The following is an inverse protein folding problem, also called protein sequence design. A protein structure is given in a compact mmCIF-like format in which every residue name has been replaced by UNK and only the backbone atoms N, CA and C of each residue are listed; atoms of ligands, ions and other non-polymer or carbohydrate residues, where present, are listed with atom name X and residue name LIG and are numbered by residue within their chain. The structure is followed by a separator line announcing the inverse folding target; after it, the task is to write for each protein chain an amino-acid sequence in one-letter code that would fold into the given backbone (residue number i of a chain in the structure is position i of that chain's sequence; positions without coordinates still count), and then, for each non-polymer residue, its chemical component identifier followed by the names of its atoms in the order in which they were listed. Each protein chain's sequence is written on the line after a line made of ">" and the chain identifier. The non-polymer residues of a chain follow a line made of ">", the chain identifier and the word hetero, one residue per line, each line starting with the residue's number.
data_IF_671211132407
#
_entry.id   IF_671211132407
#
_cell.length_a   1.000
_cell.length_b   1.000
_cell.length_c   1.000
_cell.angle_alpha   90.00
_cell.angle_beta   90.00
_cell.angle_gamma   90.00
#
_symmetry.space_group_name_H-M   'P 1'
#
loop_
_entity.id
_entity.type
_entity.pdbx_description
1 polymer ?
#
# COMPACT_ATOMS: atom_id res chain seq x y z
N UNK A 1 -59.74 1.35 41.37
CA UNK A 1 -59.56 2.56 40.14
C UNK A 1 -58.67 1.76 39.45
N UNK A 2 -59.30 0.65 38.64
CA UNK A 2 -58.55 -0.25 38.11
C UNK A 2 -57.80 0.18 36.64
N UNK A 3 -56.35 -0.29 36.27
CA UNK A 3 -56.04 0.00 35.41
C UNK A 3 -55.95 -1.31 34.31
N UNK A 4 -56.30 -0.71 33.27
CA UNK A 4 -56.51 -2.22 32.03
C UNK A 4 -55.40 -2.09 30.95
N UNK A 5 -53.89 -3.58 31.03
CA UNK A 5 -53.22 -3.30 30.31
C UNK A 5 -54.00 -3.62 28.88
N UNK A 6 -53.91 -3.38 28.15
CA UNK A 6 -54.12 -3.57 26.86
C UNK A 6 -52.37 -4.55 26.20
N UNK A 7 -53.04 -5.86 26.04
CA UNK A 7 -52.18 -6.54 24.97
C UNK A 7 -51.87 -6.61 23.95
N UNK A 8 -51.14 -6.28 23.09
CA UNK A 8 -50.82 -6.22 21.97
C UNK A 8 -50.16 -7.38 21.18
N UNK A 9 -51.07 -8.56 20.20
CA UNK A 9 -50.54 -9.57 20.06
C UNK A 9 -50.27 -9.02 18.43
N UNK A 10 -48.61 -8.79 18.01
CA UNK A 10 -48.38 -8.99 16.56
C UNK A 10 -48.41 -10.62 16.22
N UNK A 11 -49.17 -10.17 15.23
CA UNK A 11 -49.43 -11.84 13.98
C UNK A 11 -48.37 -11.88 13.47
N UNK A 12 -47.14 -12.46 13.84
CA UNK A 12 -46.19 -12.98 12.35
C UNK A 12 -47.27 -13.88 11.09
N UNK A 13 -47.05 -13.08 10.36
CA UNK A 13 -47.27 -13.50 8.83
C UNK A 13 -46.00 -14.28 8.30
N UNK A 14 -45.82 -15.80 7.96
CA UNK A 14 -44.96 -16.35 7.43
C UNK A 14 -44.93 -16.11 5.99
N UNK A 15 -43.16 -15.42 6.05
CA UNK A 15 -43.23 -15.52 4.49
C UNK A 15 -43.02 -16.89 3.63
N UNK A 16 -43.52 -17.25 2.48
CA UNK A 16 -43.55 -18.13 2.18
C UNK A 16 -42.03 -18.51 1.28
N UNK A 17 -41.31 -18.96 2.11
CA UNK A 17 -39.39 -19.23 1.12
C UNK A 17 -39.61 -20.28 0.41
N UNK A 18 -40.83 -20.75 -0.27
CA UNK A 18 -40.58 -22.32 -1.26
C UNK A 18 -40.64 -21.58 -2.58
N UNK A 19 -40.55 -20.45 -2.86
CA UNK A 19 -40.70 -19.70 -4.41
C UNK A 19 -39.46 -19.20 -4.44
N UNK A 20 -38.62 -18.76 -3.71
CA UNK A 20 -37.44 -18.61 -3.73
C UNK A 20 -36.06 -19.36 -3.42
N UNK A 21 -35.97 -20.76 -3.14
CA UNK A 21 -35.07 -21.92 -3.36
C UNK A 21 -35.32 -22.60 -4.33
N UNK A 22 -36.79 -22.40 -5.33
CA UNK A 22 -36.14 -22.68 -6.39
C UNK A 22 -35.94 -22.30 -7.90
N UNK A 23 -35.80 -20.81 -7.61
CA UNK A 23 -35.65 -20.35 -8.50
C UNK A 23 -33.74 -19.97 -8.23
N UNK A 24 -33.59 -20.25 -7.00
CA UNK A 24 -32.09 -20.41 -6.75
C UNK A 24 -31.30 -21.94 -7.32
N UNK A 25 -31.92 -23.35 -7.45
CA UNK A 25 -31.93 -24.12 -8.00
C UNK A 25 -31.99 -23.99 -9.60
N UNK A 26 -32.76 -23.18 -9.95
CA UNK A 26 -33.15 -23.39 -11.74
C UNK A 26 -32.01 -22.63 -12.40
N UNK A 27 -31.31 -21.26 -11.36
CA UNK A 27 -30.88 -20.74 -11.73
C UNK A 27 -29.13 -21.27 -11.85
N UNK A 28 -28.91 -22.08 -10.98
CA UNK A 28 -28.13 -23.28 -10.63
C UNK A 28 -27.43 -24.19 -11.88
N UNK A 29 -28.78 -24.57 -12.81
CA UNK A 29 -28.60 -26.02 -13.34
C UNK A 29 -28.62 -24.59 -14.93
N UNK A 30 -28.84 -23.95 -14.78
CA UNK A 30 -29.04 -23.34 -16.06
C UNK A 30 -27.28 -22.39 -16.44
N UNK A 31 -26.46 -22.58 -15.06
CA UNK A 31 -24.91 -22.18 -15.10
C UNK A 31 -24.27 -22.83 -15.77
N UNK A 32 -24.59 -24.47 -15.26
CA UNK A 32 -23.93 -25.54 -15.66
C UNK A 32 -23.78 -25.91 -16.49
N UNK A 33 -25.30 -25.58 -17.15
CA UNK A 33 -26.05 -26.16 -18.77
C UNK A 33 -24.81 -25.50 -19.75
N UNK A 34 -24.98 -24.15 -19.21
CA UNK A 34 -23.71 -22.80 -20.36
C UNK A 34 -22.62 -23.42 -20.26
N UNK A 35 -22.17 -23.85 -19.10
CA UNK A 35 -20.77 -24.37 -19.24
C UNK A 35 -20.87 -25.36 -19.76
N UNK A 36 -21.03 -26.27 -19.71
CA UNK A 36 -21.05 -27.51 -20.36
C UNK A 36 -21.20 -27.54 -21.86
N UNK A 37 -22.31 -26.82 -22.43
CA UNK A 37 -22.44 -26.82 -23.81
C UNK A 37 -21.02 -25.53 -24.79
N UNK A 38 -20.80 -24.88 -23.89
CA UNK A 38 -19.62 -23.75 -24.28
C UNK A 38 -18.12 -24.59 -24.64
N UNK A 39 -17.97 -25.63 -23.54
CA UNK A 39 -16.65 -26.28 -23.60
C UNK A 39 -16.95 -27.15 -24.43
N UNK A 40 -18.08 -28.00 -24.93
CA UNK A 40 -17.99 -28.87 -25.92
C UNK A 40 -18.17 -28.41 -27.05
N UNK A 41 -18.83 -26.91 -27.72
CA UNK A 41 -18.16 -26.14 -29.00
C UNK A 41 -16.82 -25.85 -29.29
N UNK A 42 -16.42 -25.57 -28.44
CA UNK A 42 -14.64 -25.05 -28.29
C UNK A 42 -13.81 -26.21 -28.58
N UNK A 43 -14.48 -27.70 -28.29
CA UNK A 43 -13.73 -28.74 -27.98
C UNK A 43 -13.59 -29.46 -29.88
N UNK A 44 -15.32 -29.21 -29.85
CA UNK A 44 -15.25 -29.45 -31.77
C UNK A 44 -14.87 -28.57 -32.72
N UNK A 45 -14.11 -27.11 -32.50
CA UNK A 45 -14.24 -26.49 -33.41
C UNK A 45 -13.14 -25.46 -32.80
N UNK A 46 -11.77 -26.34 -33.32
CA UNK A 46 -10.37 -26.09 -32.67
C UNK A 46 -9.99 -24.94 -34.08
N UNK A 47 -9.62 -23.79 -33.46
CA UNK A 47 -9.09 -22.65 -34.50
C UNK A 47 -7.51 -22.89 -34.57
N UNK A 48 -7.51 -23.00 -36.03
CA UNK A 48 -6.50 -23.53 -36.69
C UNK A 48 -5.42 -22.16 -36.79
N UNK A 49 -4.30 -22.61 -35.82
CA UNK A 49 -3.02 -21.08 -35.99
C UNK A 49 -2.08 -21.20 -37.09
N UNK A 50 -2.50 -21.25 -38.22
CA UNK A 50 -1.48 -20.97 -39.12
C UNK A 50 -1.10 -19.93 -39.84
N UNK A 51 -0.37 -18.77 -39.67
CA UNK A 51 0.46 -18.03 -40.78
C UNK A 51 1.67 -17.67 -40.32
N UNK A 52 2.72 -18.06 -39.88
CA UNK A 52 3.67 -17.57 -40.27
C UNK A 52 4.38 -16.54 -41.43
N UNK A 53 4.65 -15.65 -41.53
CA UNK A 53 5.49 -14.54 -42.36
C UNK A 53 6.53 -14.17 -42.36
N UNK A 54 7.62 -14.80 -42.25
CA UNK A 54 9.13 -14.95 -42.55
C UNK A 54 9.09 -13.44 -43.57
N UNK A 55 10.30 -12.51 -42.95
CA UNK A 55 10.77 -10.97 -43.39
C UNK A 55 12.05 -11.68 -43.81
N UNK A 56 11.76 -11.10 -45.00
CA UNK A 56 12.63 -11.26 -46.26
C UNK A 56 14.44 -10.39 -45.76
N UNK A 57 15.18 -10.80 -45.89
CA UNK A 57 17.14 -10.33 -45.45
C UNK A 57 16.85 -8.85 -46.56
N UNK A 58 17.20 -8.45 -45.94
CA UNK A 58 18.04 -7.07 -46.67
C UNK A 58 19.33 -6.66 -46.54
N UNK A 59 20.22 -6.43 -47.02
CA UNK A 59 21.23 -6.19 -47.38
C UNK A 59 22.11 -5.11 -46.39
N UNK A 60 23.48 -5.77 -45.99
CA UNK A 60 24.26 -4.46 -45.04
C UNK A 60 24.80 -3.93 -46.32
N UNK A 61 24.63 -2.31 -45.52
CA UNK A 61 25.81 -1.90 -46.64
C UNK A 61 27.03 -1.18 -45.37
N UNK A 62 28.37 -1.55 -45.82
CA UNK A 62 29.15 -0.49 -44.97
C UNK A 62 29.65 0.42 -45.66
N UNK A 63 29.60 1.21 -44.32
CA UNK A 63 30.43 2.51 -44.49
C UNK A 63 31.56 2.40 -42.98
N UNK A 64 32.33 2.92 -43.15
CA UNK A 64 33.66 2.85 -42.30
C UNK A 64 34.02 3.40 -41.59
N UNK A 65 34.98 2.22 -40.68
CA UNK A 65 35.17 3.00 -39.39
C UNK A 65 35.69 4.45 -39.03
N UNK A 66 35.17 4.67 -38.39
CA UNK A 66 36.07 6.50 -37.92
C UNK A 66 36.58 5.77 -36.06
N UNK A 67 37.81 6.40 -36.02
CA UNK A 67 38.24 6.63 -34.97
C UNK A 67 37.94 7.28 -33.53
N UNK A 68 37.66 5.71 -32.53
CA UNK A 68 37.20 6.27 -31.35
C UNK A 68 37.95 7.19 -30.75
N UNK A 69 37.83 8.51 -29.63
CA UNK A 69 38.43 8.93 -29.05
C UNK A 69 38.60 8.09 -27.75
N UNK A 70 40.03 8.11 -26.78
CA UNK A 70 40.18 7.19 -25.30
C UNK A 70 39.64 8.29 -24.73
N UNK A 71 38.83 7.25 -23.31
CA UNK A 71 38.71 7.70 -22.29
C UNK A 71 38.89 8.49 -21.59
N UNK A 72 38.36 9.78 -21.42
CA UNK A 72 39.03 10.82 -20.58
C UNK A 72 38.34 10.16 -18.91
N UNK A 73 39.04 10.17 -18.01
CA UNK A 73 38.98 9.90 -16.67
C UNK A 73 37.35 10.31 -16.03
N UNK A 74 36.42 10.25 -16.19
CA UNK A 74 35.33 10.07 -15.36
C UNK A 74 35.78 9.86 -13.71
N UNK A 75 35.18 10.81 -13.01
CA UNK A 75 35.62 10.80 -11.38
C UNK A 75 35.00 9.93 -10.76
N UNK A 76 35.38 8.72 -10.35
CA UNK A 76 34.91 7.22 -9.38
C UNK A 76 33.81 7.85 -8.68
N UNK A 77 32.46 8.28 -9.04
CA UNK A 77 31.55 8.38 -8.40
C UNK A 77 31.13 7.03 -7.73
N UNK A 78 31.42 7.30 -6.13
CA UNK A 78 31.41 5.70 -5.33
C UNK A 78 29.94 5.16 -5.48
N UNK A 79 30.70 4.27 -5.84
CA UNK A 79 28.86 3.36 -6.08
C UNK A 79 28.53 3.11 -4.62
N UNK A 80 27.40 4.50 -4.70
CA UNK A 80 26.30 3.58 -3.73
C UNK A 80 26.19 2.38 -3.63
N UNK A 81 25.83 1.57 -2.04
CA UNK A 81 25.00 0.09 -2.33
C UNK A 81 24.40 0.29 -3.07
N UNK A 82 23.54 -0.22 -3.93
CA UNK A 82 22.43 -0.77 -4.23
C UNK A 82 21.12 -1.23 -2.76
N UNK A 83 20.62 0.31 -2.49
CA UNK A 83 20.21 -0.19 -1.68
C UNK A 83 18.64 -1.27 -1.63
N UNK A 84 18.68 -2.51 -1.49
CA UNK A 84 17.81 -3.59 -2.06
C UNK A 84 16.64 -3.06 -0.68
N UNK A 85 15.61 -3.38 -0.39
CA UNK A 85 14.05 -3.99 -0.44
C UNK A 85 14.10 -4.92 0.26
N UNK A 86 15.60 -6.36 -0.15
CA UNK A 86 15.50 -7.67 0.27
C UNK A 86 15.42 -7.76 2.39
N UNK A 87 15.42 -6.40 2.83
CA UNK A 87 16.62 -6.36 4.24
C UNK A 87 16.17 -5.31 4.90
N UNK A 88 15.21 -4.30 5.19
CA UNK A 88 14.44 -3.06 5.35
C UNK A 88 13.99 -3.31 7.13
N UNK A 89 15.01 -3.25 7.65
CA UNK A 89 15.24 -2.59 9.33
C UNK A 89 14.64 -0.70 9.32
N UNK A 90 13.71 -0.42 9.54
CA UNK A 90 13.28 1.12 9.14
C UNK A 90 12.93 1.35 10.16
N UNK A 91 12.83 3.02 10.94
CA UNK A 91 12.44 3.25 11.87
C UNK A 91 11.05 4.70 11.13
N UNK A 92 10.44 5.00 11.82
CA UNK A 92 9.54 6.46 11.15
C UNK A 92 9.92 7.34 11.94
N UNK A 93 10.33 8.23 11.50
CA UNK A 93 10.43 9.55 12.18
C UNK A 93 9.09 10.52 11.72
N UNK A 94 8.34 11.46 12.30
CA UNK A 94 7.35 12.57 12.19
C UNK A 94 7.82 13.47 11.52
N UNK A 95 7.41 14.20 10.80
CA UNK A 95 7.87 15.45 9.52
C UNK A 95 8.80 16.59 10.84
N UNK A 96 8.18 16.91 11.44
CA UNK A 96 8.94 17.69 12.37
C UNK A 96 10.47 18.01 12.78
N UNK A 97 10.78 16.42 13.40
CA UNK A 97 12.21 15.89 13.62
C UNK A 97 12.83 15.76 12.38
N UNK A 98 12.40 15.95 11.07
CA UNK A 98 13.59 15.96 10.02
C UNK A 98 14.23 17.29 9.84
N UNK A 99 13.51 18.49 10.18
CA UNK A 99 13.34 19.89 10.05
C UNK A 99 14.69 20.46 10.48
N UNK A 100 14.92 19.66 11.98
CA UNK A 100 16.14 20.11 13.13
C UNK A 100 17.20 19.33 12.62
N UNK A 101 18.65 19.28 11.31
CA UNK A 101 19.44 19.20 11.56
C UNK A 101 20.68 18.32 11.98
N UNK A 102 20.59 18.93 13.18
CA UNK A 102 21.72 18.76 14.65
C UNK A 102 21.14 17.61 15.21
N UNK A 103 19.73 17.37 15.84
CA UNK A 103 18.99 16.35 15.94
C UNK A 103 18.90 15.30 15.10
N UNK A 104 18.86 15.55 13.94
CA UNK A 104 18.46 14.49 12.80
C UNK A 104 19.76 13.70 12.75
N UNK A 105 20.81 14.32 12.57
CA UNK A 105 21.82 13.31 11.97
C UNK A 105 22.83 12.35 13.46
N UNK A 106 22.90 13.41 14.40
CA UNK A 106 22.56 12.15 15.72
C UNK A 106 22.15 11.43 15.48
N UNK A 107 20.28 11.36 15.60
CA UNK A 107 19.45 10.19 15.26
C UNK A 107 19.70 8.65 14.51
N UNK A 108 19.71 9.60 12.92
CA UNK A 108 20.92 9.10 11.91
C UNK A 108 21.79 7.64 11.99
N UNK A 109 22.94 8.61 12.62
CA UNK A 109 24.01 8.35 13.51
C UNK A 109 23.91 6.99 14.48
N UNK A 110 23.44 7.07 15.23
CA UNK A 110 22.58 5.80 16.22
C UNK A 110 21.99 5.12 15.93
N UNK A 111 20.76 5.32 14.41
CA UNK A 111 20.40 4.54 14.23
C UNK A 111 20.46 3.48 13.20
N UNK A 112 21.68 4.20 12.45
CA UNK A 112 23.01 3.06 11.57
C UNK A 112 23.34 2.10 12.25
N UNK A 113 24.51 2.85 13.68
CA UNK A 113 25.08 1.74 14.28
C UNK A 113 24.08 1.24 14.84
N UNK A 114 23.20 1.33 15.04
CA UNK A 114 22.26 -0.13 15.82
C UNK A 114 21.51 -0.92 14.92
N UNK A 115 22.45 -0.99 13.51
CA UNK A 115 22.00 -1.90 12.15
C UNK A 115 20.54 -1.79 11.92
N UNK A 116 19.70 -0.88 11.52
CA UNK A 116 18.89 -0.35 10.74
C UNK A 116 19.64 0.28 9.52
N UNK A 117 18.83 -0.24 8.49
CA UNK A 117 18.74 0.56 7.25
C UNK A 117 18.24 1.91 6.33
N UNK A 118 17.02 1.93 7.12
CA UNK A 118 16.47 2.84 6.40
C UNK A 118 15.63 4.00 7.11
N UNK A 119 14.88 5.16 7.08
CA UNK A 119 14.11 5.49 7.69
C UNK A 119 12.57 6.26 6.73
N UNK A 120 11.52 5.75 7.74
CA UNK A 120 10.06 6.27 6.70
C UNK A 120 9.66 8.01 7.02
N UNK A 121 9.32 8.19 6.50
CA UNK A 121 8.09 9.80 7.08
C UNK A 121 7.50 9.88 5.91
N UNK A 122 6.73 10.80 6.68
CA UNK A 122 5.48 11.34 5.63
C UNK A 122 5.73 12.14 4.82
N UNK A 123 5.70 12.29 3.58
CA UNK A 123 5.47 13.46 2.82
C UNK A 123 4.03 13.89 1.81
N UNK A 124 3.46 13.00 2.39
CA UNK A 124 1.81 13.04 2.23
C UNK A 124 0.63 12.64 3.35
N UNK A 125 0.26 13.29 3.71
CA UNK A 125 -0.75 12.70 5.15
C UNK A 125 -2.70 11.93 4.58
N UNK A 126 -2.94 11.65 5.03
CA UNK A 126 -4.52 10.63 4.72
C UNK A 126 -5.50 12.32 4.47
N UNK A 127 -5.24 13.26 4.58
CA UNK A 127 -5.71 14.20 4.40
C UNK A 127 -5.16 15.03 3.14
N UNK A 128 -4.44 14.87 2.41
CA UNK A 128 -4.27 15.14 1.13
C UNK A 128 -3.09 16.60 1.67
N UNK A 129 -2.35 16.58 2.58
CA UNK A 129 -1.66 17.72 2.93
C UNK A 129 -0.06 17.04 2.41
N UNK A 130 0.85 17.61 1.61
CA UNK A 130 1.81 17.70 1.07
C UNK A 130 2.74 17.98 1.92
N UNK A 131 3.32 17.47 2.51
CA UNK A 131 4.94 18.15 3.12
C UNK A 131 5.85 19.03 2.11
N UNK A 132 5.83 18.65 0.72
CA UNK A 132 7.00 19.40 0.38
C UNK A 132 6.25 19.53 -0.59
N UNK A 133 7.37 20.89 -1.98
CA UNK A 133 6.45 21.82 -2.46
C UNK A 133 6.31 21.11 -4.00
N UNK A 134 5.42 20.39 -4.13
CA UNK A 134 5.76 19.23 -5.77
C UNK A 134 5.09 19.99 -6.32
N UNK A 135 5.92 20.57 -7.97
CA UNK A 135 6.19 21.34 -8.94
C UNK A 135 5.28 20.39 -9.38
N UNK A 136 4.43 19.05 -9.80
CA UNK A 136 3.62 18.57 -10.59
C UNK A 136 2.40 19.23 -11.01
N UNK A 137 2.22 19.32 -12.06
CA UNK A 137 0.72 20.23 -12.33
C UNK A 137 -0.40 19.93 -11.54
N UNK A 138 -1.09 18.76 -11.59
CA UNK A 138 -1.62 18.03 -10.72
C UNK A 138 -1.67 18.60 -9.15
N UNK A 139 -0.37 18.51 -8.13
CA UNK A 139 -0.03 19.19 -7.03
C UNK A 139 -0.78 20.37 -6.92
N UNK A 140 -0.06 20.91 -8.28
CA UNK A 140 -0.02 22.63 -8.27
C UNK A 140 -1.49 23.10 -8.04
N UNK A 141 -2.62 22.47 -8.73
CA UNK A 141 -3.59 22.76 -8.81
C UNK A 141 -4.64 22.30 -7.62
N UNK A 142 -4.49 21.20 -6.85
CA UNK A 142 -4.78 20.86 -5.33
C UNK A 142 -4.36 22.28 -4.39
N UNK A 143 -2.87 22.26 -4.45
CA UNK A 143 -2.59 23.34 -4.02
C UNK A 143 -2.70 23.14 -2.30
N UNK A 144 -2.27 22.26 -1.67
CA UNK A 144 -2.54 21.21 -0.37
C UNK A 144 -1.22 21.36 0.09
N UNK A 145 -0.27 22.09 0.20
CA UNK A 145 0.65 22.63 0.97
C UNK A 145 0.48 22.49 2.60
N UNK A 146 1.56 21.71 3.22
CA UNK A 146 2.16 22.38 4.77
C UNK A 146 2.50 23.69 4.24
N UNK A 147 2.37 24.68 5.80
CA UNK A 147 3.17 25.98 5.79
C UNK A 147 4.41 25.99 5.30
N UNK A 148 5.16 24.91 5.98
CA UNK A 148 6.07 25.20 6.29
C UNK A 148 7.05 23.13 5.71
N UNK A 149 6.32 23.10 4.79
CA UNK A 149 6.65 22.33 3.20
C UNK A 149 8.03 22.47 2.77
N UNK A 150 8.55 21.36 2.79
CA UNK A 150 10.01 21.24 1.96
C UNK A 150 9.91 22.05 0.44
N UNK A 151 10.65 23.05 0.20
CA UNK A 151 11.52 22.92 -1.15
C UNK A 151 11.45 21.35 -1.95
N UNK A 152 11.61 21.35 -3.23
CA UNK A 152 12.51 20.19 -3.80
C UNK A 152 13.17 19.81 -3.39
N UNK A 153 14.19 21.10 -3.48
CA UNK A 153 15.86 20.78 -3.48
C UNK A 153 15.98 20.54 -1.62
N UNK A 154 15.29 20.86 -1.08
CA UNK A 154 15.57 20.89 0.58
C UNK A 154 15.02 19.39 0.81
N UNK A 155 14.19 18.97 -0.07
CA UNK A 155 13.60 17.32 0.02
C UNK A 155 14.70 16.50 -0.56
N UNK A 156 15.40 17.04 -1.43
CA UNK A 156 16.90 16.22 -2.10
C UNK A 156 17.76 15.95 -0.83
N UNK A 157 18.20 17.51 -0.69
CA UNK A 157 19.19 17.64 0.65
C UNK A 157 18.81 16.34 1.80
N UNK A 158 17.51 16.62 2.41
CA UNK A 158 17.19 15.60 2.95
C UNK A 158 17.39 14.26 2.38
N UNK A 159 17.03 13.79 1.32
CA UNK A 159 17.11 12.10 1.36
C UNK A 159 18.83 12.31 1.26
N UNK A 160 19.29 13.26 0.76
CA UNK A 160 21.12 13.37 0.88
C UNK A 160 21.72 12.84 2.36
N UNK A 161 21.60 13.60 3.17
CA UNK A 161 22.14 13.52 4.58
C UNK A 161 21.32 11.68 4.57
N UNK A 162 20.35 11.58 5.00
CA UNK A 162 19.97 10.23 5.22
C UNK A 162 20.78 8.93 4.64
N UNK A 163 21.09 9.36 3.23
CA UNK A 163 21.94 8.50 2.86
C UNK A 163 23.33 8.45 3.01
N UNK A 164 24.16 9.94 3.29
CA UNK A 164 25.26 9.89 3.70
C UNK A 164 25.86 8.96 5.43
N UNK A 165 23.95 9.22 5.92
CA UNK A 165 24.54 8.32 7.37
C UNK A 165 24.16 7.13 7.23
N UNK A 166 24.34 6.03 5.87
CA UNK A 166 23.88 4.95 5.26
C UNK A 166 22.60 4.17 5.48
N UNK A 167 21.25 5.30 5.45
CA UNK A 167 20.19 4.87 5.71
C UNK A 167 19.34 5.06 4.43
N UNK A 168 18.24 4.42 4.05
CA UNK A 168 17.29 4.68 2.91
C UNK A 168 16.47 5.54 3.42
N UNK A 169 16.35 6.94 2.68
CA UNK A 169 15.49 7.92 2.93
C UNK A 169 14.01 7.07 2.05
N UNK A 170 12.99 6.86 2.86
CA UNK A 170 11.41 5.79 2.45
C UNK A 170 10.54 7.08 2.49
N UNK A 171 10.04 8.08 2.05
CA UNK A 171 9.04 8.71 2.17
C UNK A 171 7.69 8.23 1.67
N UNK A 172 6.74 7.95 2.75
CA UNK A 172 5.40 7.59 2.71
C UNK A 172 4.21 8.59 1.94
N UNK A 173 3.45 8.34 1.35
CA UNK A 173 2.00 8.60 0.10
C UNK A 173 1.34 8.05 0.70
N UNK A 174 0.30 8.84 1.36
CA UNK A 174 -1.40 8.31 1.14
C UNK A 174 -1.71 8.54 -0.14
N UNK A 175 -2.32 7.40 -0.36
CA UNK A 175 -2.66 7.20 -1.80
C UNK A 175 -4.38 7.82 -2.43
N UNK A 176 -5.19 6.86 -2.29
CA UNK A 176 -6.80 7.85 -2.67
C UNK A 176 -7.34 7.76 -1.33
N UNK A 177 -7.12 7.67 -0.04
CA UNK A 177 -7.60 8.89 1.46
C UNK A 177 -6.98 10.11 1.27
N UNK A 178 -7.59 10.86 0.16
CA UNK A 178 -7.05 12.19 0.12
C UNK A 178 -8.46 13.05 0.22
N UNK A 179 -8.83 13.53 0.84
CA UNK A 179 -9.50 14.69 0.94
C UNK A 179 -9.53 16.20 0.14
N UNK A 180 -8.44 16.59 0.06
CA UNK A 180 -7.97 17.79 -0.40
C UNK A 180 -7.91 17.60 -2.07
N UNK A 181 -7.20 16.68 -2.82
CA UNK A 181 -7.28 16.40 -3.87
C UNK A 181 -8.33 16.09 -4.43
N UNK A 182 -9.46 15.16 -3.85
CA UNK A 182 -10.25 14.81 -4.04
C UNK A 182 -12.00 15.93 -4.49
N UNK A 183 -11.76 17.17 -3.53
CA UNK A 183 -12.39 18.37 -3.66
C UNK A 183 -12.04 19.18 -5.08
N UNK A 184 -11.06 18.83 -5.52
CA UNK A 184 -10.03 19.66 -6.17
C UNK A 184 -10.21 18.98 -7.83
N UNK A 185 -9.55 17.84 -7.94
CA UNK A 185 -9.62 17.13 -9.33
C UNK A 185 -10.91 16.65 -9.31
N UNK A 186 -11.78 17.15 -10.10
CA UNK A 186 -13.32 16.58 -10.41
C UNK A 186 -13.33 15.22 -10.85
N UNK A 187 -12.50 14.98 -12.09
CA UNK A 187 -11.76 13.73 -12.49
C UNK A 187 -11.14 12.61 -11.78
N UNK A 188 -11.01 13.03 -11.30
CA UNK A 188 -10.00 12.01 -10.07
C UNK A 188 -10.99 11.38 -8.61
N UNK A 189 -12.25 12.25 -8.47
CA UNK A 189 -12.84 12.05 -6.97
C UNK A 189 -13.71 11.16 -7.53
N UNK A 190 -14.34 10.39 -5.86
CA UNK A 190 -15.46 9.47 -5.83
C UNK A 190 -16.45 10.32 -5.84
N UNK A 191 -17.98 10.29 -6.84
CA UNK A 191 -18.92 11.29 -6.23
C UNK A 191 -20.08 11.19 -6.56
N UNK A 192 -20.82 11.64 -5.84
CA UNK A 192 -22.03 11.31 -5.36
C UNK A 192 -22.71 10.74 -6.47
N UNK A 193 -23.65 9.56 -6.17
CA UNK A 193 -24.59 8.98 -7.11
C UNK A 193 -25.93 9.36 -7.77
N UNK A 194 -26.46 10.60 -6.71
CA UNK A 194 -27.42 11.29 -7.20
C UNK A 194 -26.85 12.71 -8.34
N UNK A 195 -25.79 13.29 -8.19
CA UNK A 195 -25.30 14.11 -8.93
C UNK A 195 -23.75 14.15 -8.85
N UNK A 196 -23.30 13.71 -10.07
CA UNK A 196 -22.07 13.32 -10.41
C UNK A 196 -20.90 14.81 -10.03
N UNK A 197 -21.83 15.98 -10.01
CA UNK A 197 -21.13 17.27 -9.78
C UNK A 197 -20.99 17.11 -8.48
N UNK A 198 -21.54 16.39 -7.57
CA UNK A 198 -21.26 16.51 -5.88
C UNK A 198 -20.20 15.62 -5.49
N UNK A 199 -19.41 15.93 -4.58
CA UNK A 199 -18.14 15.28 -3.89
C UNK A 199 -19.13 14.34 -3.15
N UNK A 200 -18.58 13.08 -2.91
CA UNK A 200 -18.89 11.85 -1.86
C UNK A 200 -18.01 11.83 -0.60
N UNK A 201 -18.79 11.45 0.33
CA UNK A 201 -18.21 11.76 1.83
C UNK A 201 -18.20 10.23 2.46
N UNK A 202 -17.24 9.95 2.91
CA UNK A 202 -17.43 8.53 3.54
C UNK A 202 -18.17 8.39 4.64
N UNK A 203 -18.31 9.74 5.61
CA UNK A 203 -19.13 10.20 6.57
C UNK A 203 -20.11 11.66 6.54
N UNK A 204 -21.00 11.99 6.95
CA UNK A 204 -21.46 13.41 6.58
C UNK A 204 -19.87 14.31 7.10
N UNK A 205 -20.10 15.51 6.54
CA UNK A 205 -18.83 16.21 6.86
C UNK A 205 -18.98 16.78 8.30
N UNK A 206 -20.14 17.01 9.19
CA UNK A 206 -20.46 17.32 10.44
C UNK A 206 -19.92 16.38 11.02
N UNK A 207 -19.92 14.67 10.75
CA UNK A 207 -19.36 13.99 11.79
C UNK A 207 -17.81 13.69 11.12
N UNK A 208 -17.24 14.73 10.93
CA UNK A 208 -15.80 14.17 10.14
C UNK A 208 -15.67 13.81 8.90
N UNK A 209 -16.71 13.44 8.24
CA UNK A 209 -16.63 12.70 6.49
C UNK A 209 -15.49 13.45 5.62
N UNK A 210 -14.75 12.74 4.66
CA UNK A 210 -13.83 13.09 3.91
C UNK A 210 -14.15 12.26 2.42
N UNK A 211 -13.72 13.31 1.87
CA UNK A 211 -13.76 12.84 0.23
C UNK A 211 -12.55 12.38 -0.17
N UNK A 212 -12.65 11.02 -1.01
CA UNK A 212 -11.60 9.98 -1.53
C UNK A 212 -11.81 10.29 -3.08
N UNK A 213 -10.07 10.11 -3.22
CA UNK A 213 -9.79 10.06 -4.83
C UNK A 213 -10.68 8.62 -5.12
N UNK A 214 -10.76 8.15 -6.38
CA UNK A 214 -11.76 7.55 -6.91
C UNK A 214 -9.97 6.83 -7.68
N UNK A 215 -9.76 4.77 -6.57
CA UNK A 215 -9.30 4.13 -7.39
C UNK A 215 -9.32 3.57 -8.92
N UNK A 216 -10.41 3.75 -9.64
CA UNK A 216 -11.15 3.56 -11.00
C UNK A 216 -10.41 4.48 -11.84
N UNK A 217 -10.57 5.88 -11.25
CA UNK A 217 -9.81 6.93 -12.19
C UNK A 217 -8.67 6.98 -12.24
N UNK A 218 -8.08 7.06 -13.61
CA UNK A 218 -6.54 7.12 -14.30
C UNK A 218 -5.82 8.63 -13.78
N UNK A 219 -6.66 9.49 -13.87
CA UNK A 219 -6.17 11.26 -13.18
C UNK A 219 -5.86 10.89 -11.80
N UNK A 220 -6.75 9.99 -10.51
CA UNK A 220 -6.37 10.41 -9.18
C UNK A 220 -4.68 8.90 -8.83
N UNK A 221 -4.70 7.78 -9.94
CA UNK A 221 -4.08 7.17 -10.21
C UNK A 221 -2.10 7.83 -10.46
N UNK A 222 -2.76 8.98 -11.52
CA UNK A 222 -1.57 9.49 -12.25
C UNK A 222 -1.25 10.51 -11.03
N UNK A 223 -1.33 11.25 -10.48
CA UNK A 223 -1.50 12.37 -9.58
C UNK A 223 -0.60 11.32 -8.46
N UNK A 224 -0.76 10.28 -7.41
CA UNK A 224 -0.43 9.79 -6.98
C UNK A 224 1.16 9.12 -7.28
N UNK A 225 0.94 8.98 -8.36
CA UNK A 225 2.65 8.53 -9.54
C UNK A 225 3.38 9.47 -9.77
N UNK A 226 3.19 10.62 -10.17
CA UNK A 226 3.60 11.64 -10.51
C UNK A 226 4.29 12.16 -8.66
N UNK A 227 3.59 12.10 -8.12
CA UNK A 227 4.30 12.47 -6.93
C UNK A 227 5.24 11.67 -6.44
N UNK A 228 5.34 9.97 -6.62
CA UNK A 228 6.15 9.64 -6.43
C UNK A 228 7.56 8.98 -7.46
N UNK A 229 6.99 10.00 -8.88
CA UNK A 229 7.88 9.90 -9.44
C UNK A 229 9.29 10.82 -9.42
N UNK A 230 8.75 12.21 -8.62
CA UNK A 230 9.34 13.43 -8.76
C UNK A 230 10.21 13.07 -7.04
N UNK A 231 9.35 12.28 -6.11
CA UNK A 231 10.26 12.08 -4.82
C UNK A 231 11.58 11.18 -5.33
N UNK A 232 11.33 9.97 -5.96
CA UNK A 232 12.36 8.96 -6.70
C UNK A 232 13.48 9.89 -7.35
N UNK A 233 13.12 10.85 -7.97
CA UNK A 233 13.89 11.87 -8.61
C UNK A 233 14.85 12.80 -7.91
N UNK A 234 14.34 12.97 -6.61
CA UNK A 234 14.61 13.75 -5.69
C UNK A 234 15.42 12.86 -4.70
N UNK A 235 15.45 11.66 -4.93
CA UNK A 235 16.56 10.68 -4.92
C UNK A 235 16.12 9.66 -3.08
N UNK A 236 14.64 9.58 -3.33
CA UNK A 236 14.34 8.45 -2.50
C UNK A 236 14.64 6.89 -2.90
N UNK A 237 15.17 6.38 -1.98
CA UNK A 237 15.26 5.07 -2.12
C UNK A 237 14.49 4.00 -2.21
N UNK A 238 13.14 4.07 -1.44
CA UNK A 238 12.02 3.63 -2.16
C UNK A 238 10.44 4.26 -1.62
N UNK A 239 9.51 4.48 -2.04
CA UNK A 239 8.25 4.97 -1.96
C UNK A 239 7.06 3.83 -1.11
N UNK A 240 6.84 4.71 0.22
CA UNK A 240 6.06 3.73 0.70
C UNK A 240 4.57 4.17 0.26
N UNK A 241 3.79 3.38 -0.20
CA UNK A 241 2.35 3.92 -0.71
C UNK A 241 1.56 3.87 1.13
N UNK A 242 0.82 4.16 1.44
CA UNK A 242 -0.57 4.20 2.02
C UNK A 242 -1.64 4.60 1.45
N UNK A 243 -2.58 3.94 2.53
CA UNK A 243 -3.76 4.13 1.60
C UNK A 243 -4.66 4.06 0.51
N UNK A 244 -3.60 2.86 -0.48
CA UNK A 244 -4.42 2.33 -1.58
C UNK A 244 -5.50 1.17 -1.12
N UNK A 245 -6.41 1.55 -1.10
CA UNK A 245 -7.57 1.02 -0.84
C UNK A 245 -9.09 1.54 -1.33
N UNK A 246 -9.97 1.13 -0.76
CA UNK A 246 -11.51 2.31 -1.59
C UNK A 246 -11.76 2.17 0.21
N UNK A 247 -12.66 3.44 -0.01
CA UNK A 247 -13.78 3.40 1.65
C UNK A 247 -14.34 1.99 2.37
N UNK A 248 -14.44 1.95 3.27
CA UNK A 248 -15.19 0.72 3.88
C UNK A 248 -16.87 0.92 3.11
N UNK A 249 -17.39 2.38 3.62
CA UNK A 249 -18.27 2.54 3.35
C UNK A 249 -18.73 3.27 2.08
N UNK A 250 -19.63 2.53 0.71
CA UNK A 250 -19.89 3.22 -0.25
C UNK A 250 -21.08 3.50 -0.88
N UNK A 251 -21.68 3.42 0.37
CA UNK A 251 -23.61 3.40 -0.11
C UNK A 251 -23.62 5.31 -0.91
N UNK A 252 -24.34 5.33 -1.71
CA UNK A 252 -24.42 6.63 -2.51
C UNK A 252 -23.22 7.39 -3.03
N UNK A 253 -21.66 6.11 -3.16
CA UNK A 253 -20.81 6.44 -4.00
C UNK A 253 -21.06 6.04 -5.64
N UNK A 254 -20.22 7.30 -6.45
CA UNK A 254 -20.61 6.71 -7.87
C UNK A 254 -18.68 6.74 -7.97
N UNK A 255 -18.65 5.72 -9.02
CA UNK A 255 -17.35 5.26 -9.44
C UNK A 255 -17.51 5.73 -11.02
N UNK A 256 -18.12 6.42 -11.60
CA UNK A 256 -18.16 6.65 -12.73
C UNK A 256 -18.53 5.76 -13.90
N UNK A 257 -17.63 6.11 -15.03
CA UNK A 257 -18.18 5.12 -16.37
C UNK A 257 -16.97 4.72 -16.89
N UNK A 258 -16.18 4.97 -16.26
CA UNK A 258 -14.71 4.42 -17.34
C UNK A 258 -14.66 2.75 -17.49
N UNK A 259 -13.81 2.32 -18.56
CA UNK A 259 -13.35 1.16 -18.70
C UNK A 259 -13.18 0.04 -17.10
N UNK A 260 -12.38 1.20 -16.53
CA UNK A 260 -11.84 0.41 -15.16
C UNK A 260 -12.92 -0.17 -14.40
N UNK A 261 -13.93 0.90 -14.33
CA UNK A 261 -14.93 0.13 -13.44
C UNK A 261 -15.66 -1.25 -13.19
N UNK A 262 -15.34 -1.77 -14.64
CA UNK A 262 -15.37 -3.10 -14.90
C UNK A 262 -14.39 -3.84 -14.15
N UNK A 263 -13.67 -3.49 -13.56
CA UNK A 263 -12.57 -4.13 -12.73
C UNK A 263 -13.01 -4.47 -11.07
N UNK A 264 -12.71 -5.14 -10.90
CA UNK A 264 -12.87 -5.45 -9.27
C UNK A 264 -11.81 -4.44 -8.29
N UNK A 265 -12.36 -4.68 -7.19
CA UNK A 265 -11.14 -3.69 -6.21
C UNK A 265 -10.11 -3.99 -6.28
N UNK A 266 -9.59 -5.31 -6.16
CA UNK A 266 -8.21 -6.09 -5.90
C UNK A 266 -6.92 -5.89 -7.49
N UNK A 267 -7.98 -6.00 -8.88
CA UNK A 267 -7.71 -6.01 -10.06
C UNK A 267 -6.97 -4.56 -10.28
N UNK A 268 -8.47 -3.50 -10.01
CA UNK A 268 -7.36 -2.42 -9.96
C UNK A 268 -6.62 -1.75 -9.15
N UNK A 269 -6.35 -2.14 -7.67
CA UNK A 269 -5.45 -1.95 -6.88
C UNK A 269 -4.20 -2.30 -7.33
N UNK A 270 -4.13 -4.12 -7.87
CA UNK A 270 -2.83 -4.58 -8.35
C UNK A 270 -2.62 -3.98 -9.72
N UNK A 271 -3.15 -3.49 -10.26
CA UNK A 271 -2.84 -2.68 -11.46
C UNK A 271 -2.37 -1.33 -11.56
N UNK A 272 -2.28 -0.82 -10.36
CA UNK A 272 -1.89 0.66 -9.96
C UNK A 272 -1.08 0.16 -9.43
N UNK A 273 -0.56 -0.55 -8.55
CA UNK A 273 0.66 -1.13 -7.84
C UNK A 273 1.91 -1.31 -9.03
N UNK A 274 1.08 -1.82 -9.90
CA UNK A 274 2.09 -2.56 -11.20
C UNK A 274 2.64 -1.26 -12.01
N UNK A 275 1.41 -0.70 -12.33
CA UNK A 275 1.70 0.54 -13.01
C UNK A 275 2.84 1.44 -12.35
N UNK A 276 2.88 1.55 -11.03
CA UNK A 276 3.70 2.92 -10.40
C UNK A 276 4.67 2.28 -10.05
N UNK A 277 5.41 0.53 -9.87
CA UNK A 277 6.49 -0.51 -10.01
C UNK A 277 7.32 0.12 -11.32
N UNK A 278 6.52 -0.11 -12.43
CA UNK A 278 7.01 0.11 -13.74
C UNK A 278 7.67 1.61 -13.89
N UNK A 279 6.61 2.47 -13.74
CA UNK A 279 6.96 3.70 -13.80
C UNK A 279 8.10 4.78 -13.00
N UNK A 280 8.37 4.07 -11.67
CA UNK A 280 9.48 4.57 -10.52
C UNK A 280 10.61 3.51 -11.12
N UNK A 281 10.71 2.17 -11.65
CA UNK A 281 11.71 0.91 -12.50
C UNK A 281 12.25 0.62 -10.87
N UNK A 282 12.94 -0.33 -10.91
CA UNK A 282 13.64 -0.99 -10.20
C UNK A 282 14.95 -0.23 -9.21
N UNK A 283 14.88 1.05 -9.21
CA UNK A 283 15.98 1.54 -8.81
C UNK A 283 15.32 2.23 -7.64
N UNK A 284 13.99 2.70 -7.95
CA UNK A 284 13.00 3.19 -6.55
C UNK A 284 11.86 1.79 -6.07
N UNK A 285 12.10 1.29 -5.59
CA UNK A 285 11.21 -0.01 -5.14
C UNK A 285 10.08 0.87 -4.49
N UNK A 286 8.82 -0.19 -5.03
CA UNK A 286 7.10 0.59 -4.14
C UNK A 286 7.03 -0.56 -2.86
N UNK A 287 6.66 -0.14 -1.68
CA UNK A 287 6.44 -0.48 -0.52
C UNK A 287 4.59 -0.69 -0.64
N UNK A 288 4.07 -1.23 0.17
CA UNK A 288 2.65 -0.97 0.37
C UNK A 288 2.63 -1.56 1.59
N UNK A 289 1.69 -0.63 2.24
CA UNK A 289 1.44 -0.17 3.32
C UNK A 289 -0.12 -1.19 3.89
N UNK A 290 -0.68 -1.70 4.87
CA UNK A 290 -1.97 -2.13 4.41
C UNK A 290 -2.23 -2.74 6.05
N UNK A 291 -3.50 -2.74 6.11
CA UNK A 291 -4.08 -3.03 7.84
C UNK A 291 -3.66 -5.20 7.72
N UNK A 292 -3.24 -4.98 9.27
CA UNK A 292 -3.02 -6.74 9.87
C UNK A 292 -3.83 -7.64 9.75
N UNK A 293 -5.37 -7.24 9.58
CA UNK A 293 -6.43 -7.72 9.34
C UNK A 293 -6.55 -8.57 7.95
N UNK A 294 -6.53 -7.08 6.97
CA UNK A 294 -6.50 -7.78 5.64
C UNK A 294 -4.98 -8.45 5.26
N UNK A 295 -4.05 -8.47 5.41
CA UNK A 295 -2.91 -9.79 5.68
C UNK A 295 -2.50 -10.68 5.38
N UNK A 296 -3.76 -10.61 6.75
CA UNK A 296 -3.97 -11.65 7.49
C UNK A 296 -5.00 -12.53 6.34
N UNK A 297 -5.84 -11.90 5.61
CA UNK A 297 -6.94 -12.47 4.97
C UNK A 297 -8.37 -12.02 5.96
N UNK A 298 -8.13 -11.78 7.04
CA UNK A 298 -9.47 -11.38 7.78
C UNK A 298 -10.72 -10.66 7.53
N UNK A 299 -10.12 -9.73 6.71
CA UNK A 299 -10.60 -8.42 6.67
C UNK A 299 -10.41 -7.83 5.38
N UNK A 300 -10.81 -8.24 4.18
CA UNK A 300 -10.11 -7.33 2.55
C UNK A 300 -11.61 -6.52 2.08
N UNK A 301 -12.40 -6.01 3.28
CA UNK A 301 -13.73 -5.62 2.30
C UNK A 301 -12.99 -4.22 1.30
N UNK A 302 -12.34 -3.54 2.23
CA UNK A 302 -11.50 -2.45 1.33
C UNK A 302 -9.64 -2.31 0.61
N UNK A 303 -9.88 -3.46 0.07
CA UNK A 303 -8.89 -4.32 -0.78
C UNK A 303 -9.75 -4.74 -1.72
N UNK A 304 -10.50 -5.79 -1.83
CA UNK A 304 -11.35 -6.59 -2.30
C UNK A 304 -10.37 -8.10 -2.07
N UNK A 305 -9.22 -7.97 -2.07
CA UNK A 305 -8.79 -9.09 -1.86
C UNK A 305 -7.68 -9.12 -0.30
N UNK A 306 -6.82 -9.92 -0.65
CA UNK A 306 -5.42 -10.25 0.14
C UNK A 306 -4.48 -9.16 -0.59
N UNK A 307 -3.88 -7.29 0.28
CA UNK A 307 -2.92 -6.58 -0.35
C UNK A 307 -1.91 -6.91 -0.48
N UNK A 308 -1.59 -8.54 -0.16
CA UNK A 308 -0.48 -9.06 0.14
C UNK A 308 -0.10 -9.60 -1.32
N UNK A 309 -1.01 -9.71 -2.33
CA UNK A 309 -1.26 -10.37 -3.48
C UNK A 309 -0.85 -9.69 -4.39
N UNK A 310 -1.32 -7.81 -4.09
CA UNK A 310 -0.75 -6.86 -5.28
C UNK A 310 0.18 -6.66 -5.75
N UNK A 311 1.32 -7.87 -5.48
CA UNK A 311 2.63 -7.80 -5.53
C UNK A 311 3.76 -6.59 -5.42
N UNK A 312 3.44 -5.86 -4.68
CA UNK A 312 4.35 -4.55 -4.26
C UNK A 312 5.90 -5.11 -3.96
N UNK A 313 7.08 -4.10 -4.68
CA UNK A 313 8.39 -5.04 -3.66
C UNK A 313 8.46 -5.07 -2.79
N UNK A 314 7.66 -4.73 -1.11
CA UNK A 314 7.51 -5.05 -0.13
C UNK A 314 6.54 -4.51 0.56
N UNK A 315 5.92 -5.38 1.37
CA UNK A 315 4.01 -5.06 2.23
C UNK A 315 4.83 -4.86 3.13
N UNK A 316 3.71 -3.98 3.95
CA UNK A 316 3.87 -3.54 5.36
C UNK A 316 2.80 -3.21 5.90
N UNK A 317 2.11 -4.74 6.50
CA UNK A 317 1.29 -4.86 7.34
C UNK A 317 1.13 -4.29 8.50
N UNK A 318 0.78 -2.99 9.19
CA UNK A 318 0.39 -2.56 10.15
C UNK A 318 0.45 -3.70 11.73
N UNK A 319 1.15 -4.10 12.17
CA UNK A 319 1.22 -4.99 13.26
C UNK A 319 1.37 -4.03 14.80
N UNK A 320 0.76 -3.06 15.17
CA UNK A 320 0.29 -2.19 15.93
C UNK A 320 0.05 -2.86 17.27
N UNK A 321 0.35 -4.01 18.14
CA UNK A 321 0.11 -4.65 18.48
C UNK A 321 -1.06 -4.51 20.00
N UNK A 322 -0.76 -3.05 20.31
CA UNK A 322 -1.33 -2.53 21.62
C UNK A 322 -2.68 -1.84 21.07
N UNK A 323 -2.91 -1.84 19.73
CA UNK A 323 -4.31 -1.28 19.36
C UNK A 323 -5.25 -2.56 18.51
N UNK A 324 -4.18 -3.63 18.64
CA UNK A 324 -4.69 -5.36 18.27
C UNK A 324 -6.30 -5.55 19.20
N UNK A 325 -6.85 -6.75 18.81
CA UNK A 325 -7.16 -7.68 19.88
C UNK A 325 -6.30 -8.19 20.85
N UNK A 326 -7.28 -8.34 21.89
CA UNK A 326 -6.56 -8.84 23.38
C UNK A 326 -5.72 -10.34 23.29
N UNK A 327 -6.38 -11.25 22.15
CA UNK A 327 -6.08 -12.41 21.61
C UNK A 327 -6.69 -12.39 19.94
N UNK A 328 -5.41 -13.64 19.17
CA UNK A 328 -6.58 -14.02 18.26
C UNK A 328 -6.19 -15.55 18.32
N UNK A 329 -6.88 -16.26 17.50
CA UNK A 329 -6.86 -17.67 16.96
C UNK A 329 -6.13 -17.81 15.40
N UNK A 330 -5.60 -18.07 15.37
CA UNK A 330 -4.37 -19.25 14.31
C UNK A 330 -4.56 -20.11 14.12
N UNK A 331 -5.49 -20.64 13.11
CA UNK A 331 -5.77 -22.10 12.91
C UNK A 331 -6.16 -22.45 14.38
N UNK A 332 -5.45 -23.32 14.88
CA UNK A 332 -6.17 -24.13 16.04
C UNK A 332 -5.77 -23.39 17.75
N UNK A 333 -4.88 -22.44 17.50
CA UNK A 333 -4.32 -22.04 18.20
C UNK A 333 -4.40 -20.71 19.00
N UNK A 334 -4.56 -20.53 19.71
CA UNK A 334 -4.87 -19.09 20.63
C UNK A 334 -3.99 -18.08 20.99
N UNK A 335 -3.26 -17.22 20.49
CA UNK A 335 -2.21 -16.33 20.90
C UNK A 335 -2.91 -15.44 22.04
N UNK A 336 -2.45 -15.03 22.86
CA UNK A 336 -2.51 -13.91 23.84
C UNK A 336 -1.97 -12.66 23.70
N UNK A 337 -2.76 -11.89 23.09
CA UNK A 337 -1.85 -10.62 22.64
C UNK A 337 -1.38 -9.34 23.87
N UNK A 338 -0.37 -9.99 24.73
CA UNK A 338 0.04 -8.96 26.25
C UNK A 338 1.38 -8.52 26.11
N UNK A 339 1.34 -7.26 26.57
CA UNK A 339 2.36 -6.25 26.14
C UNK A 339 4.17 -7.91 26.83
N UNK A 340 3.80 -8.94 27.68
CA UNK A 340 4.34 -9.39 27.81
C UNK A 340 4.81 -10.60 27.12
N UNK A 341 3.85 -10.54 26.26
CA UNK A 341 3.87 -11.83 25.15
C UNK A 341 4.19 -11.07 23.62
N UNK A 342 4.90 -10.45 23.55
CA UNK A 342 4.94 -9.56 22.01
C UNK A 342 5.74 -10.36 20.72
N UNK A 343 6.74 -11.29 21.30
CA UNK A 343 7.16 -12.21 20.56
C UNK A 343 6.77 -12.94 20.05
N UNK A 344 6.12 -14.13 20.77
CA UNK A 344 5.00 -15.16 20.63
C UNK A 344 4.06 -14.37 19.61
N UNK A 345 3.39 -13.15 20.10
CA UNK A 345 2.14 -12.45 18.54
C UNK A 345 2.91 -12.71 17.71
N UNK A 346 3.98 -11.31 17.60
CA UNK A 346 4.68 -11.30 16.44
C UNK A 346 5.22 -12.18 15.66
N UNK A 347 5.57 -13.37 15.76
CA UNK A 347 5.70 -14.63 15.56
C UNK A 347 4.89 -14.93 15.24
N UNK A 348 3.69 -15.39 15.74
CA UNK A 348 2.62 -15.91 14.86
C UNK A 348 1.95 -15.27 14.17
N UNK A 349 1.96 -13.86 13.96
CA UNK A 349 1.11 -13.26 12.79
C UNK A 349 2.32 -12.98 11.53
N UNK A 350 3.44 -12.79 11.91
CA UNK A 350 4.37 -12.82 10.68
C UNK A 350 4.50 -14.13 10.02
N UNK A 351 4.76 -15.19 10.70
CA UNK A 351 4.67 -16.43 10.16
C UNK A 351 3.44 -17.21 9.21
N UNK A 352 2.26 -16.20 9.80
CA UNK A 352 0.95 -16.72 9.01
C UNK A 352 1.29 -15.93 7.61
N UNK A 353 1.57 -14.18 7.36
CA UNK A 353 1.73 -13.59 6.49
C UNK A 353 2.33 -13.76 5.88
N UNK A 354 4.29 -14.53 6.40
CA UNK A 354 4.73 -15.68 5.47
C UNK A 354 4.44 -16.59 4.43
N UNK A 355 3.75 -17.42 5.44
CA UNK A 355 3.17 -18.72 4.45
C UNK A 355 2.27 -18.39 3.43
N UNK A 356 1.80 -17.23 3.77
CA UNK A 356 0.33 -16.89 2.61
C UNK A 356 1.43 -16.52 1.32
N UNK A 357 2.48 -15.76 1.52
CA UNK A 357 3.62 -15.14 0.42
C UNK A 357 4.21 -15.99 0.10
N UNK A 358 4.70 -17.31 0.78
CA UNK A 358 5.40 -18.59 0.18
C UNK A 358 4.70 -19.37 -1.53
N UNK A 359 3.54 -19.00 -0.87
CA UNK A 359 2.54 -20.05 -1.67
C UNK A 359 2.60 -18.76 -3.26
N UNK A 360 2.47 -18.05 -3.09
CA UNK A 360 2.63 -17.17 -4.31
C UNK A 360 3.88 -17.57 -5.46
N UNK A 361 3.70 -17.27 -7.13
CA UNK A 361 4.85 -17.06 -7.85
C UNK A 361 5.64 -16.01 -7.35
N UNK A 362 6.87 -17.03 -7.66
CA UNK A 362 8.20 -16.17 -6.59
C UNK A 362 8.53 -14.73 -6.86
N UNK A 363 7.93 -14.36 -8.59
CA UNK A 363 8.12 -12.99 -9.31
C UNK A 363 6.96 -12.38 -8.39
N UNK A 364 6.21 -12.53 -7.78
CA UNK A 364 5.18 -11.78 -7.15
C UNK A 364 5.02 -12.04 -5.19
N UNK A 365 6.03 -12.59 -5.11
CA UNK A 365 6.15 -12.36 -3.60
C UNK A 365 6.94 -11.19 -3.18
N UNK A 366 5.95 -10.00 -1.94
CA UNK A 366 6.78 -9.45 -1.48
C UNK A 366 7.44 -9.83 -0.39
N UNK A 367 8.52 -8.90 -0.47
CA UNK A 367 9.09 -8.63 1.04
C UNK A 367 8.05 -8.29 2.00
N UNK A 368 7.98 -8.75 3.01
CA UNK A 368 7.22 -8.86 4.38
C UNK A 368 8.14 -7.96 5.30
N UNK A 369 7.68 -6.93 5.26
CA UNK A 369 8.33 -5.53 6.31
C UNK A 369 7.24 -4.81 7.22
N UNK A 370 6.39 -5.67 8.06
CA UNK A 370 5.70 -5.37 9.02
C UNK A 370 5.92 -3.85 9.83
N UNK A 371 4.94 -3.24 9.77
CA UNK A 371 4.94 -2.18 10.75
C UNK A 371 5.09 -2.87 12.78
N UNK A 372 6.12 -2.35 13.55
CA UNK A 372 6.13 -2.89 14.51
C UNK A 372 5.90 -1.91 15.78
N UNK A 373 5.01 -1.53 16.18
CA UNK A 373 4.56 -0.69 17.53
C UNK A 373 6.16 -0.96 18.14
N UNK A 374 6.25 0.40 18.51
CA UNK A 374 7.56 1.04 19.15
C UNK A 374 7.13 2.15 20.62
N UNK A 375 5.89 3.12 19.92
CA UNK A 375 5.41 3.78 21.65
C UNK A 375 4.58 2.79 22.45
N UNK A 376 4.17 3.34 23.69
CA UNK A 376 3.90 2.71 24.46
C UNK A 376 4.36 1.57 25.65
N UNK A 377 5.66 1.23 24.69
CA UNK A 377 6.61 -0.25 25.21
C UNK A 377 7.73 0.33 25.42
N UNK A 378 8.28 -0.15 26.58
CA UNK A 378 9.28 -0.32 27.14
C UNK A 378 10.65 -0.86 25.75
N UNK A 379 11.86 -0.42 25.64
CA UNK A 379 12.68 -1.12 24.68
C UNK A 379 12.91 -2.32 25.03
N UNK A 380 13.05 -3.16 25.68
CA UNK A 380 12.86 -4.65 26.24
C UNK A 380 11.86 -5.18 25.01
N UNK A 381 10.23 -4.63 25.19
CA UNK A 381 9.52 -4.79 24.42
C UNK A 381 9.10 -4.76 23.27
N UNK A 382 9.78 -3.63 22.75
CA UNK A 382 9.87 -3.81 21.05
C UNK A 382 11.24 -4.41 20.84
N UNK A 383 12.01 -4.37 21.48
CA UNK A 383 13.44 -5.92 20.93
C UNK A 383 12.61 -7.18 20.96
N UNK A 384 11.36 -7.71 21.97
CA UNK A 384 11.14 -8.82 22.29
C UNK A 384 9.98 -9.00 20.90
N UNK A 385 8.97 -7.16 20.24
CA UNK A 385 8.16 -7.34 18.74
C UNK A 385 9.47 -8.25 17.64
N UNK A 386 10.52 -7.11 17.65
CA UNK A 386 11.52 -7.52 16.88
C UNK A 386 11.88 -8.85 16.54
N UNK A 387 12.56 -9.54 17.57
CA UNK A 387 12.77 -11.04 17.95
C UNK A 387 11.51 -11.68 17.12
N UNK A 388 10.16 -11.89 17.52
CA UNK A 388 9.36 -11.99 17.30
C UNK A 388 9.32 -12.25 15.21
N UNK A 389 9.22 -10.77 14.81
CA UNK A 389 9.42 -10.70 13.82
C UNK A 389 10.53 -11.77 13.11
N UNK A 390 11.23 -11.73 13.38
CA UNK A 390 12.36 -12.66 12.83
C UNK A 390 12.30 -14.33 13.36
N UNK A 391 12.03 -14.22 14.18
CA UNK A 391 11.47 -15.61 14.53
C UNK A 391 10.08 -16.11 13.88
N UNK A 392 9.08 -15.50 13.19
CA UNK A 392 8.04 -15.74 12.41
C UNK A 392 8.27 -15.71 10.79
N UNK A 393 10.23 -15.40 10.56
CA UNK A 393 10.37 -15.63 9.38
C UNK A 393 10.69 -14.22 8.09
N UNK A 394 11.03 -13.11 8.59
CA UNK A 394 11.00 -11.78 7.97
C UNK A 394 12.06 -10.96 8.93
N UNK A 395 13.19 -11.27 8.81
CA UNK A 395 14.71 -9.70 9.06
C UNK A 395 14.19 -8.23 8.67
N UNK A 396 12.99 -8.02 8.32
CA UNK A 396 12.52 -6.56 7.41
C UNK A 396 11.35 -5.94 8.65
N UNK A 397 11.55 -4.65 9.46
CA UNK A 397 10.42 -4.24 9.65
C UNK A 397 10.00 -2.70 9.72
N UNK A 398 9.58 -2.08 10.43
CA UNK A 398 9.44 -0.85 9.97
C UNK A 398 8.75 -0.43 11.73
N UNK A 399 9.52 0.39 12.71
CA UNK A 399 9.44 0.68 14.15
C UNK A 399 8.50 1.83 14.11
N UNK A 400 7.21 1.85 14.68
CA UNK A 400 7.02 3.28 14.45
C UNK A 400 6.30 3.61 16.05
N UNK A 401 6.60 4.88 15.91
CA UNK A 401 6.33 5.86 17.04
C UNK A 401 6.13 6.88 16.77
N UNK A 402 4.96 7.74 16.81
CA UNK A 402 4.78 8.62 16.06
C UNK A 402 5.27 10.22 16.77
N UNK A 403 5.69 9.97 18.40
CA UNK A 403 7.24 10.77 18.20
C UNK A 403 7.99 10.72 17.65
N UNK A 404 8.56 9.60 16.68
CA UNK A 404 9.84 9.22 16.83
C UNK A 404 10.91 9.21 17.87
N UNK A 405 10.87 8.60 18.90
CA UNK A 405 11.75 8.71 20.16
C UNK A 405 12.31 7.09 20.41
N UNK A 406 13.04 6.79 20.27
CA UNK A 406 13.99 5.15 19.77
C UNK A 406 14.96 5.13 20.71
N UNK A 407 15.06 4.32 21.89
CA UNK A 407 16.32 3.77 22.18
C UNK A 407 17.09 2.66 21.17
N UNK A 408 17.80 3.58 20.35
CA UNK A 408 19.02 2.97 20.14
C UNK A 408 19.85 1.57 20.11
N UNK A 409 19.97 2.25 21.67
CA UNK A 409 21.40 1.67 22.28
C UNK A 409 20.92 0.07 22.62
N UNK A 410 19.99 0.42 23.28
CA UNK A 410 18.93 -0.99 23.97
C UNK A 410 18.57 -1.75 22.40
N UNK A 411 18.36 -0.77 21.45
CA UNK A 411 17.20 -2.10 19.91
C UNK A 411 18.58 -2.70 19.12
N UNK A 412 19.92 -2.25 19.28
CA UNK A 412 21.13 -2.42 18.50
C UNK A 412 21.88 -3.89 19.01
N UNK A 413 21.66 -3.96 20.34
CA UNK A 413 22.11 -5.33 21.02
C UNK A 413 20.87 -6.48 20.88
#
# INVERSE_FOLDING_TARGET
>A
MGMKLHRNRRVFRGRNLIPRILLWVVGSVAVVAVGFFGAKYFSEHPVDATEQSTPSESQVNSLPADTAPEPNDTPNIGTTPSLSVERVRAFYLPFDALKNSDTLTATLTEAAKAGFTGVVFDLKDENGTLCFRSETARAQQVNSFADDALSLDAAEALFTTIREAGLMPIPRLFAFKDNAAARVLTSARIAHQSDPSWVWYDAAPANGGRAWLNPYADEAQLYIIDLAKELRDAGAAAILLDGVQFPAQTSSASFGSSANVNLSRDEILTAFIAKTRTLLGDACPVMLSCTADSALGTNTLVYGANPLTFAPSAAAPALLTGEMKSSFTVGTETVQNTPDNLKTTVQTLVNQMALRIKVMEADKQPTLTPWLQAYDYTPAQVKSAMDGCIAGGTDSFILYDPSGNYDFATLGE
#
